data_IF_368293437282
#
_entry.id   IF_368293437282
#
_cell.length_a   1.000
_cell.length_b   1.000
_cell.length_c   1.000
_cell.angle_alpha   90.00
_cell.angle_beta   90.00
_cell.angle_gamma   90.00
#
_symmetry.space_group_name_H-M   'P 1'
#
loop_
_entity.id
_entity.type
_entity.pdbx_description
1 polymer ?
#
# COMPACT_ATOMS: atom_id res chain seq x y z
N UNK A 1 8.18 -3.27 14.97
CA UNK A 1 7.62 -2.67 13.89
C UNK A 1 8.22 -2.70 12.90
N UNK A 2 7.50 -3.28 11.83
CA UNK A 2 8.02 -3.25 10.32
C UNK A 2 6.73 -2.28 9.74
N UNK A 3 7.24 -1.06 8.75
CA UNK A 3 6.22 -0.27 8.05
C UNK A 3 6.93 0.08 6.97
N UNK A 4 6.08 0.09 5.81
CA UNK A 4 6.18 0.27 4.61
C UNK A 4 5.56 1.55 4.12
N UNK A 5 6.52 2.13 3.80
CA UNK A 5 5.65 3.21 2.20
C UNK A 5 5.39 3.14 1.18
N UNK A 6 4.19 2.63 0.80
CA UNK A 6 4.04 2.46 -0.41
C UNK A 6 3.67 2.81 -1.46
N UNK A 7 4.43 3.95 -2.56
CA UNK A 7 3.99 4.45 -3.70
C UNK A 7 4.26 4.07 -4.83
N UNK A 8 4.03 4.69 -6.04
CA UNK A 8 3.99 4.59 -7.58
C UNK A 8 5.32 4.44 -8.16
N UNK A 9 5.66 6.23 -7.69
CA UNK A 9 7.08 6.40 -8.27
C UNK A 9 8.47 5.73 -7.77
N UNK A 10 9.33 5.94 -9.14
CA UNK A 10 10.61 5.16 -8.60
C UNK A 10 11.20 5.41 -7.55
N UNK A 11 11.21 6.81 -7.48
CA UNK A 11 12.14 7.39 -6.28
C UNK A 11 11.20 8.00 -5.62
N UNK A 12 11.21 8.00 -3.91
CA UNK A 12 10.02 8.18 -2.85
C UNK A 12 9.97 9.75 -2.99
N UNK A 13 8.72 10.24 -2.59
CA UNK A 13 8.42 11.62 -2.79
C UNK A 13 8.79 12.37 -1.66
N UNK A 14 8.78 13.63 -1.07
CA UNK A 14 8.86 14.02 0.18
C UNK A 14 8.05 13.63 1.42
N UNK A 15 6.59 13.61 0.72
CA UNK A 15 5.94 13.23 1.99
C UNK A 15 6.22 11.66 2.21
N UNK A 16 6.62 10.91 1.57
CA UNK A 16 6.98 9.77 2.00
C UNK A 16 8.20 9.21 2.63
N UNK A 17 8.89 10.08 2.35
CA UNK A 17 10.94 10.27 2.89
C UNK A 17 10.37 10.75 4.51
N UNK A 18 9.47 11.98 4.66
CA UNK A 18 9.06 12.28 6.03
C UNK A 18 8.34 11.35 6.97
N UNK A 19 7.45 10.60 6.51
CA UNK A 19 6.94 9.34 7.03
C UNK A 19 7.76 8.25 7.32
N UNK A 20 9.04 7.66 6.63
CA UNK A 20 9.06 6.98 6.44
C UNK A 20 10.59 7.33 7.98
N UNK A 21 11.28 9.00 8.01
CA UNK A 21 12.11 9.53 8.74
C UNK A 21 11.63 9.35 10.42
N UNK A 22 10.40 9.79 10.14
CA UNK A 22 9.11 9.70 12.14
C UNK A 22 9.13 8.00 12.15
N UNK A 23 9.04 7.28 11.15
CA UNK A 23 8.82 5.95 11.64
C UNK A 23 10.15 5.59 12.42
N UNK A 24 11.26 5.66 11.41
CA UNK A 24 12.85 5.37 12.21
C UNK A 24 12.96 6.17 13.25
N UNK A 25 12.72 7.65 13.62
CA UNK A 25 12.70 8.07 14.61
C UNK A 25 12.15 7.83 15.95
N UNK A 26 10.79 7.18 15.96
CA UNK A 26 9.71 6.35 16.32
C UNK A 26 10.28 4.62 17.00
N UNK A 27 11.77 4.29 16.21
CA UNK A 27 12.55 3.01 16.34
C UNK A 27 11.89 1.89 15.10
N UNK A 28 10.55 1.91 14.20
CA UNK A 28 10.40 1.34 13.20
C UNK A 28 11.26 0.90 12.55
N UNK A 29 11.35 -0.30 12.13
CA UNK A 29 12.24 -0.24 10.61
C UNK A 29 10.92 -0.18 9.78
N UNK A 30 11.50 0.99 8.64
CA UNK A 30 10.75 1.36 7.89
C UNK A 30 11.17 1.16 5.82
N UNK A 31 10.74 0.27 5.05
CA UNK A 31 10.98 0.30 3.90
C UNK A 31 10.28 1.24 3.05
N UNK A 32 10.34 1.35 1.53
CA UNK A 32 9.94 2.10 0.70
C UNK A 32 9.42 1.01 0.02
N UNK A 33 7.94 0.90 -0.61
CA UNK A 33 7.57 -0.14 -1.16
C UNK A 33 7.09 0.53 -2.52
N UNK A 34 7.52 -0.09 -3.76
CA UNK A 34 6.65 0.20 -4.60
C UNK A 34 5.44 -0.88 -5.42
N UNK A 35 4.47 -0.39 -5.55
CA UNK A 35 3.16 -1.09 -6.16
C UNK A 35 3.64 -2.53 -7.12
N UNK A 36 4.46 -2.36 -8.13
CA UNK A 36 5.14 -2.99 -9.06
C UNK A 36 6.33 -3.67 -8.88
N UNK A 37 6.57 -3.66 -7.62
CA UNK A 37 8.01 -4.45 -6.79
C UNK A 37 7.05 -5.69 -6.36
N UNK A 38 6.30 -5.79 -5.97
CA UNK A 38 5.23 -6.89 -5.24
C UNK A 38 4.53 -7.89 -6.22
N UNK A 39 5.13 -9.63 -5.41
CA UNK A 39 4.52 -10.45 -6.35
C UNK A 39 3.90 -10.29 -4.96
N UNK A 40 2.68 -11.21 -5.37
CA UNK A 40 1.87 -12.50 -4.78
C UNK A 40 2.01 -13.74 -5.22
N UNK A 41 2.35 -14.94 -4.32
CA UNK A 41 2.14 -15.91 -4.67
C UNK A 41 1.11 -16.98 -3.73
N UNK A 42 0.52 -17.76 -4.64
CA UNK A 42 -0.93 -18.30 -3.65
C UNK A 42 -0.29 -19.90 -4.03
N UNK A 43 0.01 -20.53 -2.78
CA UNK A 43 -0.03 -21.97 -2.37
C UNK A 43 -1.38 -22.60 -1.79
N UNK A 44 -1.69 -23.03 -2.38
CA UNK A 44 -3.12 -23.76 -2.05
C UNK A 44 -4.09 -22.47 -1.22
N UNK A 45 -4.18 -22.10 0.10
CA UNK A 45 -5.14 -21.57 0.55
C UNK A 45 -3.83 -20.06 1.31
N UNK A 46 -2.82 -20.26 0.98
CA UNK A 46 -1.93 -19.48 1.61
C UNK A 46 -1.32 -18.11 0.96
N UNK A 47 -1.34 -17.08 1.16
CA UNK A 47 -1.14 -15.86 -0.06
C UNK A 47 -0.16 -15.91 0.88
N UNK A 48 1.01 -15.38 0.43
CA UNK A 48 2.16 -14.76 0.56
C UNK A 48 2.62 -13.06 -0.55
N UNK A 49 3.29 -12.27 0.48
CA UNK A 49 4.03 -11.35 -0.57
C UNK A 49 5.52 -11.22 -0.73
N UNK A 50 6.09 -10.89 -1.62
CA UNK A 50 7.16 -10.49 -2.04
C UNK A 50 7.82 -9.64 -2.53
N UNK A 51 8.84 -8.83 -1.90
CA UNK A 51 9.57 -7.89 -2.33
C UNK A 51 10.57 -8.20 -3.53
N UNK A 52 11.19 -8.71 -5.07
CA UNK A 52 11.98 -9.01 -5.52
C UNK A 52 12.04 -11.21 -4.63
N UNK A 53 13.40 -11.02 -4.33
CA UNK A 53 13.54 -12.23 -3.24
C UNK A 53 13.69 -11.89 -1.94
N UNK A 54 13.21 -11.09 -1.28
CA UNK A 54 12.43 -11.06 -0.08
C UNK A 54 11.23 -10.73 0.54
N UNK A 55 10.38 -11.77 1.13
CA UNK A 55 9.37 -11.99 2.28
C UNK A 55 8.84 -10.68 2.41
N UNK A 56 7.60 -10.02 2.20
CA UNK A 56 7.20 -8.83 2.84
C UNK A 56 6.34 -9.34 3.81
N UNK A 57 7.06 -8.54 5.06
CA UNK A 57 6.81 -9.03 6.67
C UNK A 57 6.28 -7.85 6.81
N UNK A 58 5.49 -6.68 6.62
CA UNK A 58 5.26 -5.49 6.78
C UNK A 58 4.35 -5.54 7.75
N UNK A 59 3.88 -5.52 9.20
CA UNK A 59 2.83 -4.97 9.44
C UNK A 59 1.79 -3.92 9.71
N UNK A 60 2.53 -2.62 8.86
CA UNK A 60 1.37 -1.76 8.59
C UNK A 60 2.22 -1.16 6.71
N UNK A 61 1.10 -0.57 6.28
CA UNK A 61 1.50 0.14 4.99
C UNK A 61 0.79 1.11 4.84
N UNK A 62 1.57 2.17 4.89
CA UNK A 62 1.44 3.84 4.57
C UNK A 62 0.70 3.44 3.29
N UNK A 63 -0.18 3.73 2.37
CA UNK A 63 -0.52 3.79 1.07
C UNK A 63 -0.57 5.53 0.50
N UNK A 64 0.33 5.86 -0.40
CA UNK A 64 0.35 7.04 -1.02
C UNK A 64 0.50 7.16 -2.24
N UNK A 65 -0.03 8.28 -3.22
CA UNK A 65 0.37 8.15 -4.58
C UNK A 65 -1.31 7.95 -5.39
N UNK A 66 -1.86 6.90 -4.39
CA UNK A 66 -3.37 6.85 -5.25
C UNK A 66 -4.56 7.53 -5.69
N UNK A 67 -4.16 8.95 -5.40
CA UNK A 67 -5.20 9.83 -6.01
C UNK A 67 -5.62 10.30 -7.25
N UNK A 68 -4.42 9.88 -8.29
CA UNK A 68 -4.27 10.34 -9.84
C UNK A 68 -3.64 9.38 -10.49
N UNK A 69 -4.48 8.13 -10.80
CA UNK A 69 -4.38 7.11 -11.70
C UNK A 69 -4.29 7.65 -13.00
N UNK A 70 -3.51 7.63 -14.30
CA UNK A 70 -3.84 7.64 -15.20
C UNK A 70 -4.81 6.65 -16.33
N UNK A 71 -5.25 5.33 -15.57
CA UNK A 71 -6.15 5.00 -16.12
C UNK A 71 -7.03 4.20 -15.15
N UNK A 72 -7.86 3.19 -14.94
CA UNK A 72 -8.46 2.27 -14.11
C UNK A 72 -8.44 0.95 -13.93
N UNK A 73 -7.29 0.50 -15.03
CA UNK A 73 -6.35 -0.44 -14.45
C UNK A 73 -5.57 -0.10 -13.73
N UNK A 74 -4.76 0.90 -14.08
CA UNK A 74 -3.63 1.83 -13.12
C UNK A 74 -4.14 1.85 -11.78
N UNK A 75 -5.50 2.31 -11.37
CA UNK A 75 -6.03 2.30 -10.38
C UNK A 75 -6.51 1.07 -9.39
N UNK A 76 -6.98 0.22 -10.55
CA UNK A 76 -7.23 -1.56 -9.79
C UNK A 76 -5.80 -1.77 -9.42
N UNK A 77 -5.12 -2.32 -10.25
CA UNK A 77 -3.68 -2.86 -9.81
C UNK A 77 -3.28 -1.96 -8.53
N UNK A 78 -3.18 -0.99 -8.48
CA UNK A 78 -2.58 -0.40 -7.08
C UNK A 78 -3.18 -0.76 -6.51
N UNK A 79 -4.79 -0.79 -5.87
CA UNK A 79 -5.47 -1.05 -4.77
C UNK A 79 -5.61 -2.67 -4.98
N UNK A 80 -5.47 -3.13 -5.51
CA UNK A 80 -5.59 -4.60 -5.63
C UNK A 80 -4.10 -5.19 -4.62
N UNK A 81 -3.25 -4.49 -4.85
CA UNK A 81 -1.57 -4.56 -4.18
C UNK A 81 -2.07 -4.36 -2.69
N UNK A 82 -2.90 -3.20 -2.24
CA UNK A 82 -3.32 -2.89 -0.91
C UNK A 82 -4.12 -4.20 -0.45
N UNK A 83 -4.92 -4.55 -1.14
CA UNK A 83 -6.05 -5.80 -0.83
C UNK A 83 -5.28 -6.74 -0.49
N UNK A 84 -4.13 -7.20 -1.28
CA UNK A 84 -3.47 -8.37 -0.93
C UNK A 84 -2.44 -7.73 0.26
N UNK A 85 -2.19 -7.10 0.68
CA UNK A 85 -1.36 -7.02 2.06
C UNK A 85 -2.68 -6.77 2.95
N UNK A 86 -3.65 -6.57 2.85
CA UNK A 86 -4.46 -6.79 3.96
C UNK A 86 -5.09 -8.14 4.09
N UNK A 87 -4.80 -9.11 3.19
CA UNK A 87 -5.41 -10.36 3.23
C UNK A 87 -4.47 -11.25 3.43
N UNK A 88 -3.23 -10.91 3.67
CA UNK A 88 -1.59 -11.13 3.98
C UNK A 88 -1.74 -10.68 5.02
N UNK A 89 -2.97 -10.37 6.03
CA UNK A 89 -2.18 -10.10 7.34
C UNK A 89 -2.01 -8.75 7.73
N UNK A 90 -1.41 -8.14 7.41
CA UNK A 90 -0.96 -6.70 6.85
C UNK A 90 -2.16 -5.62 7.31
N UNK A 91 -1.96 -4.46 7.91
CA UNK A 91 -2.49 -3.33 8.06
C UNK A 91 -2.48 -2.11 6.53
N UNK A 92 -3.32 -1.50 6.36
CA UNK A 92 -3.14 -0.42 5.31
C UNK A 92 -3.65 0.78 5.73
N UNK A 93 -2.74 1.82 5.48
CA UNK A 93 -3.23 3.18 6.03
C UNK A 93 -3.13 3.94 4.59
N UNK A 94 -4.49 4.45 3.73
CA UNK A 94 -5.93 3.88 4.24
C UNK A 94 -5.71 2.59 3.69
N UNK A 95 -7.20 1.99 4.02
CA UNK A 95 -7.67 0.45 4.12
C UNK A 95 -7.96 0.44 1.98
N UNK A 96 -8.03 -0.88 1.60
CA UNK A 96 -8.26 -1.00 0.20
C UNK A 96 -9.82 -0.28 0.11
N UNK A 97 -10.85 -0.85 1.31
CA UNK A 97 -12.23 -0.41 1.09
C UNK A 97 -12.08 1.14 1.45
N UNK A 98 -11.75 1.98 1.82
CA UNK A 98 -12.00 3.29 1.86
C UNK A 98 -11.69 4.06 0.93
N UNK A 99 -10.39 3.35 0.27
CA UNK A 99 -9.99 4.09 -1.17
C UNK A 99 -11.04 3.74 -2.17
N UNK A 100 -11.41 2.51 -2.53
CA UNK A 100 -12.60 2.14 -3.57
C UNK A 100 -13.83 3.44 -3.07
N UNK A 101 -14.31 3.07 -1.94
CA UNK A 101 -15.49 3.98 -1.33
C UNK A 101 -15.15 5.82 -1.44
N UNK A 102 -14.09 6.39 -1.30
CA UNK A 102 -13.93 7.62 -1.15
C UNK A 102 -13.77 7.43 -3.20
N UNK A 103 -13.20 7.17 -3.89
CA UNK A 103 -13.02 7.45 -5.33
C UNK A 103 -14.87 7.26 -5.58
N UNK A 104 -15.77 6.67 -5.50
CA UNK A 104 -17.09 7.08 -5.68
C UNK A 104 -17.66 8.20 -5.47
N UNK A 105 -17.43 9.29 -6.45
CA UNK A 105 -17.64 10.44 -6.56
C UNK A 105 -19.50 10.65 -5.96
N UNK A 106 -20.29 9.62 -6.72
CA UNK A 106 -21.51 9.46 -6.19
C UNK A 106 -22.03 9.35 -4.83
N UNK A 107 -21.39 8.78 -3.73
CA UNK A 107 -21.66 8.42 -2.62
C UNK A 107 -21.19 9.78 -1.46
N UNK A 108 -20.50 10.43 -2.21
CA UNK A 108 -20.44 12.15 -1.42
C UNK A 108 -21.34 12.43 -0.62
N UNK A 109 -22.55 12.68 -1.50
CA UNK A 109 -23.23 13.47 -0.65
C UNK A 109 -24.04 12.50 0.80
N UNK A 110 -23.87 11.61 0.81
CA UNK A 110 -24.20 10.49 1.47
C UNK A 110 -23.39 10.35 3.76
N UNK A 111 -22.04 11.10 3.25
CA UNK A 111 -21.14 10.61 3.73
C UNK A 111 -20.94 12.01 4.50
N UNK A 112 -21.23 13.42 4.31
CA UNK A 112 -20.94 14.60 4.67
C UNK A 112 -22.54 15.26 5.36
#
# INVERSE_FOLDING_TARGET
MKIAVMHPSATPPPSCREIMYEAKRLGARSIYLRPQDVTALFSGRSLELYRGAKRLDSELVFVRGTSSPSSIEQFTWMTNIVKLIEEGGGRAINSYSSIVLARDKSMLPSIL
#
